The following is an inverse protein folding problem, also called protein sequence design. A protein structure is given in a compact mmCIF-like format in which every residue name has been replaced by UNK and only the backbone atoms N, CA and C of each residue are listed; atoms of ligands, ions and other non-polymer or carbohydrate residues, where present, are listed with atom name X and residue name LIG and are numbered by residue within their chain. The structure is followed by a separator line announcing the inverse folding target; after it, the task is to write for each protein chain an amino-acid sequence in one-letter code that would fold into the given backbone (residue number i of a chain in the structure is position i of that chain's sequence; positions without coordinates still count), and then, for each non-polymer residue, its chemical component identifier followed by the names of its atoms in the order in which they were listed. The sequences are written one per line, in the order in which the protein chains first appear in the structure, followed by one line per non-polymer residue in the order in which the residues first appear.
data_IF_236020339827
#
_entry.id   IF_236020339827
#
_cell.length_a   1.000
_cell.length_b   1.000
_cell.length_c   1.000
_cell.angle_alpha   90.00
_cell.angle_beta   90.00
_cell.angle_gamma   90.00
#
_symmetry.space_group_name_H-M   'P 1'
#
loop_
_entity.id
_entity.type
_entity.pdbx_description
1 polymer ?
#
# COMPACT_ATOMS: atom_id res chain seq x y z
N UNK A 1 22.31 5.35 1.71
CA UNK A 1 21.50 5.33 0.28
C UNK A 1 21.79 6.67 -0.50
N UNK A 2 21.09 7.47 0.47
CA UNK A 2 20.99 9.28 -0.30
C UNK A 2 21.85 9.25 -1.36
N UNK A 3 23.47 9.15 -1.07
CA UNK A 3 24.44 9.24 -1.94
C UNK A 3 24.54 8.08 -3.27
N UNK A 4 23.84 7.13 -2.96
CA UNK A 4 23.83 6.10 -3.74
C UNK A 4 22.71 5.79 -4.88
N UNK A 5 21.70 7.46 -5.23
CA UNK A 5 20.17 7.15 -5.41
C UNK A 5 19.74 6.08 -4.90
N UNK A 6 19.54 4.87 -4.25
CA UNK A 6 18.74 4.09 -3.74
C UNK A 6 17.75 4.52 -2.94
N UNK A 7 16.45 4.07 -3.48
CA UNK A 7 15.53 4.33 -2.74
C UNK A 7 14.36 2.72 -1.99
N UNK A 8 14.80 3.03 -0.47
CA UNK A 8 14.44 2.23 0.43
C UNK A 8 12.74 2.08 0.42
N UNK A 9 12.58 0.60 0.33
CA UNK A 9 10.96 0.15 0.34
C UNK A 9 10.65 -0.55 1.77
N UNK A 10 9.75 -0.23 1.98
CA UNK A 10 9.46 -0.24 3.72
C UNK A 10 7.81 -1.37 3.44
N UNK A 11 8.18 -2.11 3.86
CA UNK A 11 7.16 -3.60 4.51
C UNK A 11 6.86 -3.51 5.54
N UNK A 12 5.97 -2.72 5.99
CA UNK A 12 5.57 -2.80 7.73
C UNK A 12 5.40 -4.01 8.25
N UNK A 13 4.13 -4.75 7.60
CA UNK A 13 3.16 -5.32 8.15
C UNK A 13 4.26 -6.70 8.02
N UNK A 14 4.74 -7.14 6.67
CA UNK A 14 5.75 -8.46 6.88
C UNK A 14 7.17 -7.84 7.94
N UNK A 15 7.27 -6.47 7.89
CA UNK A 15 8.85 -6.81 9.02
C UNK A 15 8.01 -6.98 10.56
N UNK A 16 6.85 -6.37 11.04
CA UNK A 16 6.70 -6.77 12.34
C UNK A 16 6.09 -8.47 12.55
N UNK A 17 5.41 -8.79 11.49
CA UNK A 17 4.86 -9.91 11.54
C UNK A 17 6.32 -10.82 11.63
N UNK A 18 7.17 -10.91 11.29
CA UNK A 18 8.61 -11.66 11.02
C UNK A 18 9.64 -11.12 12.10
N UNK A 19 9.23 -10.40 12.71
CA UNK A 19 10.17 -9.73 13.82
C UNK A 19 11.49 -9.02 13.35
N UNK A 20 11.39 -8.32 12.34
CA UNK A 20 12.59 -7.70 11.70
C UNK A 20 12.60 -6.52 11.70
N UNK A 21 12.21 -6.09 12.76
CA UNK A 21 12.40 -4.73 13.67
C UNK A 21 11.66 -3.66 12.84
N UNK A 22 11.88 -2.04 13.46
CA UNK A 22 11.26 -0.92 12.40
C UNK A 22 11.56 -0.28 11.88
N UNK A 23 11.64 0.00 10.25
CA UNK A 23 12.51 0.47 9.83
C UNK A 23 12.21 2.35 10.52
N UNK A 24 13.83 2.89 9.98
CA UNK A 24 13.73 4.20 10.88
C UNK A 24 12.91 5.15 9.91
N UNK A 25 11.89 5.25 9.61
CA UNK A 25 11.48 6.25 8.52
C UNK A 25 11.53 7.38 9.08
N UNK A 26 11.19 7.83 9.65
CA UNK A 26 11.24 9.48 10.43
C UNK A 26 12.95 9.73 10.05
N UNK A 27 13.85 8.69 10.66
CA UNK A 27 15.52 9.67 10.13
C UNK A 27 15.43 9.55 8.70
N UNK A 28 14.85 8.74 7.83
CA UNK A 28 14.98 8.67 6.35
C UNK A 28 14.20 9.75 5.74
N UNK A 29 13.49 10.42 5.97
CA UNK A 29 12.23 11.28 5.88
C UNK A 29 13.33 13.10 6.22
N UNK A 30 13.44 12.88 7.17
CA UNK A 30 14.85 13.82 7.17
C UNK A 30 15.66 14.31 6.85
N UNK A 31 16.55 13.20 6.31
CA UNK A 31 17.73 13.28 5.45
C UNK A 31 17.09 13.66 4.15
N UNK A 32 15.73 13.21 4.00
CA UNK A 32 15.92 13.95 2.34
C UNK A 32 15.61 12.40 1.60
N UNK A 33 15.49 10.88 1.97
CA UNK A 33 15.07 10.18 1.25
C UNK A 33 13.46 10.29 1.47
N UNK A 34 13.20 9.63 -0.16
CA UNK A 34 11.76 9.35 -0.01
C UNK A 34 11.26 8.13 0.01
N UNK A 35 11.72 7.39 1.34
CA UNK A 35 10.94 5.59 0.88
C UNK A 35 9.66 5.48 0.15
N UNK A 36 9.54 4.61 -0.37
CA UNK A 36 8.01 3.68 -0.63
C UNK A 36 7.69 2.69 -0.15
N UNK A 37 6.42 2.58 0.06
CA UNK A 37 5.68 1.51 0.70
C UNK A 37 5.91 0.53 -0.59
N UNK A 38 5.78 -0.90 0.08
CA UNK A 38 5.23 -2.10 -0.85
C UNK A 38 4.81 -3.09 0.60
N UNK A 39 4.06 -3.86 0.04
CA UNK A 39 3.52 -4.99 1.03
C UNK A 39 4.23 -6.27 1.17
N UNK A 40 5.32 -6.69 0.46
CA UNK A 40 6.13 -7.85 0.38
C UNK A 40 5.58 -8.87 -0.15
N UNK A 41 5.88 -10.34 -0.18
CA UNK A 41 5.29 -11.55 -0.17
C UNK A 41 3.58 -12.00 0.58
N UNK A 42 2.68 -12.42 -0.11
CA UNK A 42 1.35 -12.81 0.59
C UNK A 42 1.69 -13.70 1.46
N UNK A 43 2.75 -14.10 1.55
CA UNK A 43 3.48 -15.28 2.97
C UNK A 43 3.55 -14.41 3.77
N UNK A 44 4.64 -13.29 3.33
CA UNK A 44 4.85 -12.63 5.08
C UNK A 44 3.74 -11.53 5.10
N UNK A 45 3.46 -10.95 4.32
CA UNK A 45 1.98 -10.16 5.04
C UNK A 45 0.61 -10.34 5.02
N UNK A 46 0.10 -11.40 4.21
CA UNK A 46 -1.19 -12.29 4.00
C UNK A 46 -2.52 -11.19 3.58
N UNK A 47 -2.00 -9.78 3.71
CA UNK A 47 -3.09 -8.89 3.47
C UNK A 47 -2.96 -7.87 2.19
N UNK A 48 -1.96 -8.11 1.99
CA UNK A 48 -1.32 -7.39 0.52
C UNK A 48 -1.98 -6.19 0.61
N UNK A 49 -2.77 -5.05 1.50
CA UNK A 49 -3.28 -4.16 1.54
C UNK A 49 -2.26 -2.62 1.80
N UNK A 50 -2.10 -1.91 1.05
CA UNK A 50 -1.78 -0.59 0.78
C UNK A 50 -2.46 0.64 2.06
N UNK A 51 -3.59 0.23 2.38
CA UNK A 51 -4.04 0.91 3.22
C UNK A 51 -3.23 0.64 4.87
N UNK A 52 -3.63 -0.62 5.19
CA UNK A 52 -2.58 -0.95 6.34
C UNK A 52 -1.36 -0.81 6.46
N UNK A 53 -0.49 -1.24 5.18
CA UNK A 53 1.05 -0.09 5.16
C UNK A 53 0.99 1.56 5.60
N UNK A 54 0.10 1.91 4.96
CA UNK A 54 0.42 3.53 4.82
C UNK A 54 0.04 3.38 6.78
N UNK A 55 -0.79 3.00 7.24
CA UNK A 55 -1.37 3.22 8.80
C UNK A 55 0.39 3.06 9.31
N UNK A 56 0.09 1.32 9.40
CA UNK A 56 1.77 1.42 9.79
C UNK A 56 3.12 2.03 10.02
N UNK A 57 2.90 2.37 8.53
CA UNK A 57 4.14 3.62 8.37
C UNK A 57 4.33 4.64 8.95
N UNK A 58 2.67 5.12 9.34
CA UNK A 58 2.63 6.52 9.79
C UNK A 58 2.97 6.01 11.88
N UNK A 59 2.28 5.22 11.82
CA UNK A 59 1.61 4.89 13.62
C UNK A 59 3.49 4.21 14.22
N UNK A 60 4.00 3.57 13.44
CA UNK A 60 4.92 2.81 13.67
C UNK A 60 6.29 4.00 14.30
N UNK A 61 6.67 5.13 13.52
CA UNK A 61 7.44 6.28 13.89
C UNK A 61 6.82 7.23 14.93
N UNK A 62 5.46 7.22 15.35
CA UNK A 62 4.94 8.14 16.36
C UNK A 62 4.74 7.66 17.99
N UNK A 63 4.57 6.07 17.72
CA UNK A 63 5.09 5.16 18.64
C UNK A 63 6.91 5.39 19.14
N UNK A 64 7.42 4.73 17.88
CA UNK A 64 9.18 4.55 18.15
C UNK A 64 9.61 5.92 18.83
N UNK A 65 9.28 6.74 18.60
CA UNK A 65 9.81 8.46 19.20
C UNK A 65 8.62 9.55 19.80
N UNK A 66 7.75 8.52 20.69
CA UNK A 66 6.78 9.42 21.46
C UNK A 66 6.02 10.64 21.06
N UNK A 67 6.28 11.10 19.54
CA UNK A 67 6.25 12.30 18.78
C UNK A 67 4.61 11.29 18.02
N UNK A 68 3.70 12.48 18.29
CA UNK A 68 2.51 12.17 17.23
C UNK A 68 2.12 13.07 16.08
N UNK A 69 3.47 14.19 15.80
CA UNK A 69 3.58 14.61 14.39
C UNK A 69 5.17 13.67 13.70
N UNK A 70 5.53 12.92 14.19
CA UNK A 70 6.60 12.10 13.51
C UNK A 70 6.71 12.08 12.06
N UNK A 71 5.61 11.30 11.65
CA UNK A 71 5.26 11.13 10.29
C UNK A 71 4.03 11.39 9.87
N UNK A 72 3.81 12.53 9.08
CA UNK A 72 2.05 12.83 8.73
C UNK A 72 1.26 12.13 7.50
N UNK A 73 0.13 11.83 7.51
CA UNK A 73 -0.84 11.48 6.86
C UNK A 73 -0.65 11.39 5.27
N UNK A 74 0.04 12.68 4.98
CA UNK A 74 0.58 12.91 3.49
C UNK A 74 1.90 12.41 3.21
N UNK A 75 2.99 12.06 3.89
CA UNK A 75 4.17 11.20 3.87
C UNK A 75 3.62 9.74 3.40
N UNK A 76 3.05 9.41 3.98
CA UNK A 76 2.31 7.95 3.93
C UNK A 76 1.73 7.90 2.72
N UNK A 77 0.98 8.97 2.50
CA UNK A 77 0.49 9.02 1.19
C UNK A 77 1.04 8.62 -0.39
N UNK A 78 2.31 9.79 -0.03
CA UNK A 78 3.19 10.28 -1.32
C UNK A 78 3.45 8.16 -0.92
N UNK A 79 4.45 7.96 0.17
CA UNK A 79 5.11 6.82 -0.16
C UNK A 79 4.31 5.79 -0.56
N UNK A 80 3.04 5.63 -0.13
CA UNK A 80 2.16 4.29 -1.01
C UNK A 80 1.89 4.56 -2.82
N UNK A 81 2.06 6.22 -2.59
CA UNK A 81 1.83 6.13 -4.50
C UNK A 81 3.25 7.20 -5.07
N UNK A 82 3.71 8.49 -5.07
CA UNK A 82 4.40 8.82 -6.29
C UNK A 82 5.81 8.64 -5.66
N UNK A 83 6.17 8.18 -4.58
CA UNK A 83 7.56 7.37 -3.90
C UNK A 83 8.22 6.20 -5.14
N UNK A 84 6.69 5.16 -5.33
CA UNK A 84 7.46 4.03 -6.00
C UNK A 84 7.02 3.87 -7.55
N UNK A 85 6.37 5.39 -7.83
CA UNK A 85 6.55 5.41 -9.44
C UNK A 85 8.06 5.96 -9.74
N UNK A 86 8.31 7.03 -8.87
CA UNK A 86 9.67 7.60 -8.58
C UNK A 86 11.07 6.08 -7.97
N UNK A 87 10.64 5.62 -7.72
CA UNK A 87 11.63 4.67 -7.52
C UNK A 87 12.05 3.26 -8.91
N UNK A 88 11.04 3.09 -9.68
CA UNK A 88 10.64 2.78 -10.63
C UNK A 88 10.78 3.80 -12.52
N UNK A 89 11.13 4.38 -11.91
CA UNK A 89 11.20 5.78 -13.03
C UNK A 89 10.37 6.10 -14.01
N UNK A 90 9.38 5.63 -13.40
CA UNK A 90 7.86 5.27 -14.13
C UNK A 90 7.25 6.84 -14.04
N UNK A 91 6.14 8.30 -14.92
CA UNK A 91 5.52 8.72 -14.83
C UNK A 91 4.13 8.36 -14.25
N UNK A 92 3.96 8.37 -12.43
CA UNK A 92 2.93 7.99 -12.77
C UNK A 92 2.58 8.41 -10.52
N UNK A 93 1.59 8.16 -9.88
CA UNK A 93 1.54 7.86 -8.32
C UNK A 93 0.83 9.43 -8.75
N UNK A 94 0.73 9.77 -9.22
CA UNK A 94 -0.48 11.21 -9.27
C UNK A 94 -1.51 11.42 -10.54
N UNK A 95 -2.60 12.69 -10.42
CA UNK A 95 -3.41 12.60 -11.18
C UNK A 95 -2.75 14.32 -12.29
N UNK A 96 -2.07 13.27 -13.10
CA UNK A 96 -1.25 14.20 -13.83
C UNK A 96 -1.39 14.44 -15.55
N UNK A 97 -1.27 14.97 -16.65
CA UNK A 97 -1.25 14.59 -17.81
C UNK A 97 -0.13 13.98 -17.96
N UNK A 98 0.39 13.09 -18.86
CA UNK A 98 1.26 12.14 -19.35
C UNK A 98 1.62 11.47 -18.20
N UNK A 99 0.99 11.43 -17.26
CA UNK A 99 1.62 9.64 -16.36
C UNK A 99 0.52 8.95 -16.65
N UNK A 100 0.98 7.68 -16.44
CA UNK A 100 0.40 6.36 -16.10
C UNK A 100 -1.36 6.41 -15.42
N UNK A 101 -2.76 6.09 -16.08
CA UNK A 101 -3.49 6.16 -15.60
C UNK A 101 -3.73 4.98 -14.71
N UNK A 102 -3.15 4.91 -13.82
CA UNK A 102 -3.02 3.80 -12.54
C UNK A 102 -4.08 4.62 -11.68
N UNK A 103 -5.17 4.44 -11.26
CA UNK A 103 -5.92 5.07 -10.16
C UNK A 103 -7.02 3.89 -9.54
N UNK A 104 -7.09 4.44 -8.27
CA UNK A 104 -8.43 4.15 -7.53
C UNK A 104 -9.27 5.01 -6.86
N UNK A 105 -10.51 4.54 -7.04
CA UNK A 105 -12.01 5.33 -6.68
C UNK A 105 -12.40 4.60 -5.26
N UNK A 106 -12.89 5.78 -4.32
CA UNK A 106 -13.20 5.03 -2.66
C UNK A 106 -14.54 5.92 -2.66
N UNK A 107 -15.15 5.40 -1.79
CA UNK A 107 -16.45 5.72 -0.97
C UNK A 107 -15.94 6.45 0.19
N UNK A 108 -16.14 7.98 0.26
CA UNK A 108 -15.93 8.14 1.07
C UNK A 108 -17.35 8.91 1.87
N UNK A 109 -18.29 7.91 1.38
CA UNK A 109 -19.91 7.77 2.42
C UNK A 109 -19.70 6.55 3.26
N UNK A 110 -18.61 5.89 3.49
CA UNK A 110 -18.59 4.94 4.22
C UNK A 110 -18.40 5.16 5.74
N UNK A 111 -19.50 4.51 6.64
CA UNK A 111 -19.56 4.99 8.12
C UNK A 111 -17.86 5.23 9.12
N UNK A 112 -16.65 4.45 7.97
CA UNK A 112 -15.62 4.29 8.84
C UNK A 112 -14.89 5.62 8.05
N UNK A 113 -15.17 6.70 7.29
CA UNK A 113 -14.84 7.48 6.44
C UNK A 113 -15.96 9.15 6.73
N UNK A 114 -16.57 8.95 7.65
CA UNK A 114 -17.31 9.44 8.40
C UNK A 114 -16.96 9.98 9.65
N UNK A 115 -17.30 11.44 10.31
CA UNK A 115 -16.83 12.66 9.79
C UNK A 115 -16.28 12.86 8.85
N UNK A 116 -15.97 13.18 7.95
CA UNK A 116 -14.71 14.06 6.50
C UNK A 116 -14.46 15.10 6.97
N UNK A 117 -12.83 15.38 7.35
CA UNK A 117 -12.82 16.76 7.97
C UNK A 117 -11.28 17.32 6.80
N UNK A 118 -10.74 15.46 6.58
CA UNK A 118 -9.51 16.08 5.87
C UNK A 118 -9.24 14.47 5.43
N UNK A 119 -9.63 14.58 4.12
CA UNK A 119 -9.47 13.21 3.17
C UNK A 119 -7.92 12.55 3.20
N UNK A 120 -6.68 13.39 3.79
CA UNK A 120 -5.42 12.54 3.36
C UNK A 120 -5.21 12.21 4.77
N UNK A 121 -6.30 12.26 5.81
CA UNK A 121 -6.17 11.91 7.21
C UNK A 121 -6.74 10.39 6.97
N UNK A 122 -8.31 10.72 6.20
CA UNK A 122 -9.26 9.58 6.33
C UNK A 122 -8.34 8.52 5.76
N UNK A 123 -8.03 8.43 4.19
CA UNK A 123 -7.12 7.90 3.74
C UNK A 123 -6.14 6.62 4.53
N UNK A 124 -4.74 7.65 5.41
CA UNK A 124 -4.06 6.46 5.91
C UNK A 124 -5.33 5.85 7.26
N UNK A 125 -5.52 6.95 7.81
CA UNK A 125 -6.18 6.02 9.52
C UNK A 125 -7.65 5.58 9.39
N UNK A 126 -8.19 5.60 8.09
CA UNK A 126 -9.57 4.96 8.54
C UNK A 126 -9.96 4.48 7.27
N UNK A 127 -9.61 4.11 5.97
CA UNK A 127 -9.90 3.83 4.79
C UNK A 127 -9.58 2.40 4.97
N UNK A 128 -10.17 1.39 4.21
CA UNK A 128 -9.99 0.01 3.78
C UNK A 128 -10.14 -0.60 2.47
N UNK A 129 -9.39 -1.66 2.52
CA UNK A 129 -10.20 -2.12 0.96
C UNK A 129 -11.71 -2.39 0.40
N UNK A 130 -12.07 -2.32 1.38
CA UNK A 130 -13.97 -2.61 1.29
C UNK A 130 -14.36 -1.10 0.56
N UNK A 131 -13.62 0.02 1.01
CA UNK A 131 -13.65 1.44 0.71
C UNK A 131 -13.38 1.08 -0.75
N UNK A 132 -12.94 1.00 -1.52
CA UNK A 132 -12.30 0.81 -2.64
C UNK A 132 -14.03 -0.07 -3.62
N UNK A 133 -14.04 1.42 -3.96
CA UNK A 133 -15.48 1.18 -5.48
C UNK A 133 -14.93 1.01 -7.25
N UNK A 134 -13.37 1.02 -7.28
CA UNK A 134 -12.67 0.94 -8.68
C UNK A 134 -11.19 0.81 -8.50
N UNK A 135 -11.00 0.33 -9.63
CA UNK A 135 -9.35 0.24 -9.94
C UNK A 135 -9.50 0.27 -10.95
N UNK A 136 -8.42 1.12 -12.13
CA UNK A 136 -7.97 1.81 -12.62
C UNK A 136 -6.20 1.29 -12.69
N UNK A 137 -6.11 0.17 -13.55
CA UNK A 137 -4.30 -0.25 -14.07
C UNK A 137 -4.12 0.45 -15.70
N UNK A 138 -2.82 0.77 -16.19
CA UNK A 138 -2.73 1.03 -17.32
C UNK A 138 -4.12 1.56 -18.19
N UNK A 139 -4.91 2.55 -17.81
CA UNK A 139 -6.12 3.03 -18.30
C UNK A 139 -7.52 2.02 -18.23
N UNK A 140 -6.73 0.61 -17.53
CA UNK A 140 -7.85 -0.44 -18.23
C UNK A 140 -8.95 -0.49 -16.39
N UNK A 141 -9.66 -0.81 -16.68
CA UNK A 141 -10.87 -0.86 -15.33
C UNK A 141 -10.05 -2.16 -14.70
N UNK A 142 -9.73 -3.01 -13.66
CA UNK A 142 -9.22 -3.99 -13.44
C UNK A 142 -10.13 -4.56 -12.22
N UNK A 143 -11.10 -3.80 -11.69
CA UNK A 143 -12.09 -4.20 -10.47
C UNK A 143 -13.00 -2.98 -10.89
N UNK A 144 -14.17 -3.24 -10.70
CA UNK A 144 -15.17 -2.57 -10.22
C UNK A 144 -16.71 -3.31 -9.65
N UNK A 145 -17.19 -2.49 -8.52
CA UNK A 145 -17.84 -2.86 -7.24
C UNK A 145 -17.99 -4.31 -7.45
N UNK A 146 -16.74 -5.26 -6.81
CA UNK A 146 -17.33 -6.40 -6.41
C UNK A 146 -16.68 -7.50 -8.49
N UNK A 147 -17.20 -6.87 -9.11
CA UNK A 147 -16.08 -7.39 -10.20
C UNK A 147 -14.89 -7.31 -10.81
N UNK A 148 -14.12 -8.52 -11.28
CA UNK A 148 -12.90 -8.66 -11.60
C UNK A 148 -12.31 -8.86 -13.12
N UNK A 149 -11.71 -7.96 -13.69
CA UNK A 149 -11.47 -7.71 -14.90
C UNK A 149 -9.99 -8.05 -15.49
N UNK A 150 -9.56 -9.34 -14.69
CA UNK A 150 -8.50 -9.45 -14.99
C UNK A 150 -7.87 -10.99 -15.82
N UNK A 151 -8.61 -11.43 -16.63
CA UNK A 151 -8.51 -12.32 -17.39
C UNK A 151 -8.97 -13.90 -17.03
N UNK A 152 -9.54 -13.93 -15.75
CA UNK A 152 -9.98 -15.29 -15.17
C UNK A 152 -10.70 -14.76 -14.09
N UNK A 153 -11.38 -15.87 -14.21
CA UNK A 153 -12.52 -16.18 -12.85
C UNK A 153 -12.42 -16.07 -11.61
N UNK A 154 -12.98 -15.52 -10.58
CA UNK A 154 -12.24 -15.97 -9.08
C UNK A 154 -12.27 -17.34 -8.70
N UNK A 155 -13.38 -18.39 -9.39
CA UNK A 155 -13.69 -19.55 -9.38
C UNK A 155 -12.53 -20.45 -9.53
N UNK A 156 -11.85 -20.02 -10.98
CA UNK A 156 -11.10 -20.83 -11.51
C UNK A 156 -9.43 -20.37 -10.51
N UNK A 157 -9.13 -19.33 -10.34
CA UNK A 157 -8.05 -18.58 -9.46
C UNK A 157 -7.88 -19.24 -8.26
N UNK A 158 -9.07 -19.12 -7.61
CA UNK A 158 -9.32 -20.15 -6.23
C UNK A 158 -9.23 -21.40 -6.23
N UNK A 159 -9.79 -21.83 -7.30
CA UNK A 159 -9.33 -23.91 -7.56
C UNK A 159 -8.20 -24.62 -7.78
N UNK A 160 -7.15 -23.37 -8.30
CA UNK A 160 -5.96 -23.39 -8.82
C UNK A 160 -4.49 -23.24 -7.42
N UNK A 161 -5.01 -22.11 -6.54
CA UNK A 161 -4.70 -21.80 -5.40
C UNK A 161 -5.01 -22.99 -4.81
N UNK A 162 -5.79 -23.74 -4.34
CA UNK A 162 -6.52 -24.92 -3.37
C UNK A 162 -5.40 -26.30 -3.93
N UNK A 163 -5.48 -26.32 -4.88
CA UNK A 163 -4.57 -27.32 -5.96
C UNK A 163 -3.27 -27.43 -5.20
N UNK A 164 -2.77 -26.18 -5.60
CA UNK A 164 -1.25 -26.04 -5.52
C UNK A 164 -0.69 -26.05 -3.96
N UNK A 165 -1.71 -25.41 -3.04
CA UNK A 165 -1.49 -25.70 -1.74
C UNK A 165 -1.79 -27.70 -1.24
N UNK A 166 -2.66 -28.06 -1.56
CA UNK A 166 -2.91 -29.18 -1.45
C UNK A 166 -1.11 -30.32 -1.80
N UNK A 167 -1.36 -29.76 -3.39
CA UNK A 167 0.01 -30.39 -3.53
C UNK A 167 1.39 -30.28 -2.48
N UNK A 168 1.56 -29.32 -2.49
CA UNK A 168 2.89 -28.82 -1.63
C UNK A 168 2.34 -29.36 0.13
N UNK A 169 1.39 -29.38 0.77
CA UNK A 169 1.04 -29.97 2.00
C UNK A 169 1.52 -31.87 2.06
N UNK A 170 0.81 -32.27 0.88
CA UNK A 170 0.85 -33.65 0.59
C UNK A 170 2.88 -34.30 0.49
N UNK A 171 3.61 -33.18 0.26
CA UNK A 171 4.74 -33.61 -0.07
C UNK A 171 5.77 -33.44 1.04
N UNK A 172 5.26 -32.47 2.24
CA UNK A 172 5.53 -32.67 3.57
C UNK A 172 5.58 -33.57 4.38
#
# INVERSE_FOLDING_TARGET
LKQSGVTPVINGASNLKLASGIAPVYSMLSQGLMPALGTDGTASNNAASMFREMYLFSCLQKEALKDAAAVSAEQALAAATEHGYAALGFPGGALREGYFADMALLDLSAPNMRPLSDIRKSLVYSADTSDVLMTVAGGKIVYDRGNFYIGETLDKIYAECEARRDRLISAL
#
